data_IF_962244319985
#
_entry.id   IF_962244319985
#
_cell.length_a   1.000
_cell.length_b   1.000
_cell.length_c   1.000
_cell.angle_alpha   90.00
_cell.angle_beta   90.00
_cell.angle_gamma   90.00
#
_symmetry.space_group_name_H-M   'P 1'
#
loop_
_entity.id
_entity.type
_entity.pdbx_description
1 polymer ?
#
# COMPACT_ATOMS: atom_id res chain seq x y z
N UNK A 1 5.04 -35.32 -5.62
CA UNK A 1 3.89 -34.06 -5.57
C UNK A 1 3.21 -33.49 -6.88
N UNK A 2 3.40 -33.43 -8.40
CA UNK A 2 2.40 -33.04 -8.79
C UNK A 2 1.89 -34.08 -9.53
N UNK A 3 1.68 -35.40 -9.17
CA UNK A 3 1.14 -36.47 -9.76
C UNK A 3 -0.69 -36.35 -8.99
N UNK A 4 -1.84 -36.39 -9.88
CA UNK A 4 -3.22 -36.47 -9.34
C UNK A 4 -3.28 -37.10 -8.41
N UNK A 5 -2.71 -38.17 -8.45
CA UNK A 5 -3.43 -39.38 -7.62
C UNK A 5 -2.90 -39.34 -6.68
N UNK A 6 -2.47 -38.65 -5.89
CA UNK A 6 -1.66 -38.56 -4.77
C UNK A 6 -2.74 -38.03 -3.36
N UNK A 7 -2.93 -38.80 -2.42
CA UNK A 7 -4.09 -38.11 -1.18
C UNK A 7 -3.51 -36.72 -0.76
N UNK A 8 -4.60 -36.17 -0.37
CA UNK A 8 -3.65 -34.81 0.54
C UNK A 8 -3.20 -34.97 1.58
N UNK A 9 -3.69 -35.93 2.27
CA UNK A 9 -2.25 -36.10 3.17
C UNK A 9 -0.80 -36.29 2.81
N UNK A 10 -0.43 -37.59 2.11
CA UNK A 10 1.04 -37.42 1.41
C UNK A 10 0.95 -36.12 0.93
N UNK A 11 0.22 -35.50 0.19
CA UNK A 11 0.45 -34.03 -0.47
C UNK A 11 1.47 -33.39 0.47
N UNK A 12 0.26 -33.37 2.02
CA UNK A 12 0.87 -32.15 2.96
C UNK A 12 2.01 -32.90 3.81
N UNK A 13 2.53 -33.88 3.83
CA UNK A 13 3.95 -34.70 4.52
C UNK A 13 4.76 -34.17 2.73
N UNK A 14 4.31 -34.64 2.35
CA UNK A 14 5.33 -33.86 1.30
C UNK A 14 6.12 -32.88 1.53
N UNK A 15 4.40 -31.76 0.93
CA UNK A 15 5.10 -30.28 1.30
C UNK A 15 5.92 -29.98 2.18
N UNK A 16 5.68 -30.52 3.42
CA UNK A 16 6.61 -30.07 5.21
C UNK A 16 7.68 -30.79 4.46
N UNK A 17 8.00 -32.07 4.28
CA UNK A 17 9.56 -32.47 3.83
C UNK A 17 10.62 -31.79 3.11
N UNK A 18 9.95 -31.12 2.30
CA UNK A 18 10.26 -30.10 1.14
C UNK A 18 10.54 -28.55 1.94
N UNK A 19 9.98 -28.20 2.44
CA UNK A 19 10.40 -27.26 3.65
C UNK A 19 11.55 -27.32 4.24
N UNK A 20 11.54 -28.58 5.03
CA UNK A 20 12.28 -29.19 6.04
C UNK A 20 13.61 -28.79 5.12
N UNK A 21 13.54 -29.75 4.16
CA UNK A 21 14.95 -30.04 3.28
C UNK A 21 15.29 -28.38 3.03
N UNK A 22 14.38 -27.65 1.92
CA UNK A 22 14.87 -26.21 2.24
C UNK A 22 15.84 -25.33 3.18
N UNK A 23 15.39 -25.38 4.47
CA UNK A 23 15.50 -25.34 5.41
C UNK A 23 16.80 -25.89 6.04
N UNK A 24 17.08 -26.67 6.20
CA UNK A 24 18.36 -27.91 6.31
C UNK A 24 19.42 -27.43 5.21
N UNK A 25 19.04 -26.98 4.25
CA UNK A 25 20.20 -26.36 2.78
C UNK A 25 20.73 -24.84 3.07
N UNK A 26 20.57 -24.19 4.67
CA UNK A 26 21.26 -23.03 5.09
C UNK A 26 22.31 -23.61 5.49
N UNK A 27 22.79 -25.02 6.16
CA UNK A 27 24.06 -25.43 6.55
C UNK A 27 25.03 -25.45 5.60
N UNK A 28 24.68 -25.95 4.17
CA UNK A 28 25.85 -25.93 3.25
C UNK A 28 26.78 -24.75 2.78
N UNK A 29 27.30 -24.75 2.44
CA UNK A 29 28.07 -23.75 1.80
C UNK A 29 27.16 -22.89 0.54
N UNK A 30 27.79 -21.51 0.14
CA UNK A 30 26.75 -20.89 -0.47
C UNK A 30 26.63 -21.05 -2.12
N UNK A 31 27.95 -21.82 -2.07
CA UNK A 31 27.60 -21.76 -3.64
C UNK A 31 26.97 -23.68 -4.00
N UNK A 32 26.84 -24.40 -2.78
CA UNK A 32 26.01 -25.48 -2.97
C UNK A 32 24.35 -24.89 -2.89
N UNK A 33 24.47 -24.28 -1.47
CA UNK A 33 22.94 -23.44 -1.73
C UNK A 33 22.52 -22.99 -3.25
N UNK A 34 23.38 -22.09 -3.93
CA UNK A 34 22.85 -21.10 -4.86
C UNK A 34 22.75 -22.48 -6.17
N UNK A 35 23.37 -23.69 -6.38
CA UNK A 35 22.96 -24.79 -6.96
C UNK A 35 22.00 -25.73 -6.70
N UNK A 36 21.95 -26.10 -5.27
CA UNK A 36 20.92 -26.94 -4.90
C UNK A 36 18.77 -25.99 -5.17
N UNK A 37 19.40 -24.54 -5.31
CA UNK A 37 18.35 -24.13 -5.41
C UNK A 37 17.55 -23.43 -6.79
N UNK A 38 18.71 -23.41 -7.99
CA UNK A 38 18.66 -23.41 -9.19
C UNK A 38 18.12 -24.71 -9.33
N UNK A 39 18.33 -25.72 -9.47
CA UNK A 39 18.18 -27.11 -9.51
C UNK A 39 16.80 -27.55 -9.31
N UNK A 40 16.44 -27.08 -8.04
CA UNK A 40 15.03 -27.65 -7.32
C UNK A 40 14.03 -26.22 -8.12
N UNK A 41 14.17 -25.00 -8.68
CA UNK A 41 13.97 -24.08 -9.14
C UNK A 41 13.26 -24.97 -10.50
N UNK A 42 14.61 -25.92 -11.38
CA UNK A 42 14.11 -26.18 -12.60
C UNK A 42 13.22 -27.69 -12.47
N UNK A 43 13.53 -28.37 -11.40
CA UNK A 43 11.90 -29.60 -11.28
C UNK A 43 11.10 -29.53 -10.74
N UNK A 44 10.70 -27.50 -10.82
CA UNK A 44 9.19 -27.27 -10.33
C UNK A 44 8.73 -27.04 -9.33
N UNK A 45 9.66 -26.20 -8.41
CA UNK A 45 9.18 -26.15 -6.84
C UNK A 45 8.20 -25.11 -6.67
N UNK A 46 8.32 -24.14 -7.94
CA UNK A 46 7.32 -23.02 -7.59
C UNK A 46 5.41 -23.20 -8.35
N UNK A 47 5.63 -24.26 -8.87
CA UNK A 47 4.42 -24.87 -9.25
C UNK A 47 3.42 -25.82 -8.18
N UNK A 48 4.58 -26.31 -7.22
CA UNK A 48 4.04 -26.74 -6.30
C UNK A 48 3.75 -25.67 -5.01
N UNK A 49 4.64 -24.97 -4.93
CA UNK A 49 4.16 -23.73 -4.24
C UNK A 49 3.02 -22.90 -4.55
N UNK A 50 2.33 -23.13 -6.26
CA UNK A 50 1.54 -22.51 -6.51
C UNK A 50 0.32 -23.29 -6.39
N UNK A 51 0.41 -24.49 -6.44
CA UNK A 51 -0.28 -25.65 -5.86
C UNK A 51 -1.20 -25.04 -4.20
N UNK A 52 0.00 -24.99 -3.25
CA UNK A 52 0.51 -25.06 -2.03
C UNK A 52 -0.62 -23.77 -1.45
N UNK A 53 -0.30 -22.36 -2.21
CA UNK A 53 -0.94 -21.51 -1.69
C UNK A 53 -2.28 -20.92 -2.04
N UNK A 54 -3.18 -21.87 -3.05
CA UNK A 54 -4.24 -22.31 -3.10
C UNK A 54 -4.92 -23.31 -2.11
N UNK A 55 -4.05 -23.32 -1.30
CA UNK A 55 -4.96 -24.70 0.04
C UNK A 55 -5.51 -23.79 0.73
N UNK A 56 -6.70 -24.59 1.55
CA UNK A 56 -7.49 -23.69 2.95
C UNK A 56 -6.21 -24.61 4.10
N UNK A 57 -5.39 -25.46 3.85
CA UNK A 57 -4.65 -25.91 5.12
C UNK A 57 -3.78 -24.31 5.36
N UNK A 58 -3.78 -24.25 6.41
CA UNK A 58 -2.87 -22.91 6.90
C UNK A 58 -1.08 -23.60 7.04
N UNK A 59 -1.30 -24.67 7.66
CA UNK A 59 0.10 -24.76 7.97
C UNK A 59 0.93 -25.16 6.72
N UNK A 60 0.27 -25.98 5.22
CA UNK A 60 1.22 -26.19 3.97
C UNK A 60 0.79 -24.16 3.80
N UNK A 61 0.50 -23.42 3.69
CA UNK A 61 0.48 -22.41 3.44
C UNK A 61 1.56 -21.79 3.86
N UNK A 62 1.55 -21.59 4.77
CA UNK A 62 2.78 -21.21 5.45
C UNK A 62 4.19 -21.92 5.30
N UNK A 63 3.97 -23.25 4.89
CA UNK A 63 5.24 -23.82 4.74
C UNK A 63 5.54 -23.63 3.18
N UNK A 64 4.72 -23.40 2.30
CA UNK A 64 5.22 -22.75 0.91
C UNK A 64 5.16 -21.32 1.22
N UNK A 65 5.40 -20.22 1.75
CA UNK A 65 5.36 -19.09 1.58
C UNK A 65 6.99 -19.30 2.70
N UNK A 66 7.15 -19.86 3.34
CA UNK A 66 8.72 -20.30 3.89
C UNK A 66 9.37 -20.53 2.74
N UNK A 67 8.94 -21.66 2.32
CA UNK A 67 9.71 -22.26 0.74
C UNK A 67 10.17 -20.79 0.11
N UNK A 68 9.00 -20.15 0.01
CA UNK A 68 9.42 -18.53 -1.38
C UNK A 68 10.41 -17.32 -0.91
N UNK A 69 10.50 -17.78 0.84
CA UNK A 69 11.34 -16.71 1.41
C UNK A 69 12.63 -17.12 1.07
N UNK A 70 12.73 -18.40 1.95
CA UNK A 70 14.12 -19.31 1.65
C UNK A 70 14.73 -19.01 -0.11
N UNK A 71 13.87 -18.97 -1.36
CA UNK A 71 14.38 -18.80 -2.61
C UNK A 71 14.98 -17.29 -2.47
N UNK A 72 14.22 -16.61 -2.13
CA UNK A 72 14.03 -14.72 -2.34
C UNK A 72 15.46 -14.56 -1.64
N UNK A 73 15.91 -14.84 -0.05
CA UNK A 73 16.82 -14.91 0.40
C UNK A 73 18.47 -15.34 -0.45
N UNK A 74 18.30 -16.85 -1.23
CA UNK A 74 19.19 -17.00 -2.13
C UNK A 74 19.71 -16.28 -3.29
N UNK A 75 18.56 -16.15 -4.16
CA UNK A 75 18.07 -15.38 -5.37
C UNK A 75 17.41 -15.31 -5.90
N UNK A 76 16.22 -13.79 -5.51
CA UNK A 76 15.14 -13.26 -6.17
C UNK A 76 14.84 -13.89 -7.75
N UNK A 77 16.03 -13.82 -8.36
CA UNK A 77 15.75 -13.74 -9.86
C UNK A 77 15.33 -14.82 -10.44
N UNK A 78 15.53 -16.05 -9.68
CA UNK A 78 14.95 -17.15 -9.82
C UNK A 78 13.12 -17.45 -9.74
N UNK A 79 13.10 -16.80 -8.72
CA UNK A 79 11.28 -16.91 -8.40
C UNK A 79 11.01 -15.38 -9.77
N UNK A 80 11.72 -14.75 -9.59
CA UNK A 80 11.14 -13.22 -11.34
C UNK A 80 10.87 -13.88 -12.41
N UNK A 81 12.66 -14.96 -13.02
CA UNK A 81 12.21 -15.36 -14.08
C UNK A 81 11.21 -16.43 -14.58
N UNK A 82 10.95 -17.45 -13.28
CA UNK A 82 9.31 -17.85 -12.91
C UNK A 82 8.06 -17.27 -13.64
N UNK A 83 8.24 -15.96 -12.55
CA UNK A 83 6.60 -15.47 -12.56
C UNK A 83 6.75 -14.96 -14.01
N UNK A 84 7.71 -14.13 -15.04
CA UNK A 84 7.45 -13.78 -15.69
C UNK A 84 7.24 -14.26 -17.45
N UNK A 85 7.57 -16.01 -16.77
CA UNK A 85 6.72 -16.93 -18.04
C UNK A 85 5.29 -16.73 -17.54
N UNK A 86 4.60 -17.14 -18.96
CA UNK A 86 2.98 -17.36 -18.79
C UNK A 86 2.38 -17.98 -17.53
N UNK A 87 2.42 -19.03 -17.02
CA UNK A 87 2.27 -20.01 -16.40
C UNK A 87 2.60 -19.46 -14.99
N UNK A 88 3.64 -18.75 -14.86
CA UNK A 88 4.44 -18.42 -13.21
C UNK A 88 3.74 -16.83 -12.82
N UNK A 89 2.94 -16.64 -14.10
CA UNK A 89 2.24 -15.20 -13.95
C UNK A 89 1.53 -15.32 -12.75
N UNK A 90 0.85 -16.40 -12.71
CA UNK A 90 -0.34 -16.84 -11.85
C UNK A 90 -0.17 -16.79 -10.55
N UNK A 91 1.35 -17.34 -10.39
CA UNK A 91 1.58 -16.98 -8.77
C UNK A 91 1.70 -15.51 -8.21
N UNK A 92 2.49 -14.74 -8.74
CA UNK A 92 1.96 -12.87 -8.48
C UNK A 92 0.62 -12.95 -7.74
N UNK A 93 -0.31 -13.32 -8.75
CA UNK A 93 -1.84 -13.42 -8.31
C UNK A 93 -2.43 -13.67 -6.57
N UNK A 94 -1.18 -14.85 -6.77
CA UNK A 94 -1.57 -15.64 -5.62
C UNK A 94 -0.92 -15.14 -4.33
N UNK A 95 0.21 -14.39 -4.74
CA UNK A 95 0.84 -13.95 -3.49
C UNK A 95 0.08 -12.38 -3.42
N UNK A 96 -0.09 -12.00 -4.10
CA UNK A 96 -0.76 -10.63 -3.72
C UNK A 96 -2.59 -10.66 -2.60
N UNK A 97 -3.42 -12.00 -3.52
CA UNK A 97 -4.04 -12.80 -2.84
C UNK A 97 -4.33 -13.17 -1.30
N UNK A 98 -2.87 -13.75 -1.19
CA UNK A 98 -2.11 -14.57 0.14
C UNK A 98 -1.81 -12.86 1.28
N UNK A 99 -1.47 -12.03 0.65
CA UNK A 99 -1.52 -10.68 1.57
C UNK A 99 -2.72 -10.35 1.90
N UNK A 100 -3.60 -10.59 1.16
CA UNK A 100 -5.10 -10.29 1.61
C UNK A 100 -6.32 -10.73 2.20
N UNK A 101 -5.71 -12.31 2.55
CA UNK A 101 -6.07 -13.63 3.09
C UNK A 101 -5.73 -13.85 4.59
N UNK A 102 -7.00 -14.05 5.80
CA UNK A 102 -6.72 -14.16 6.84
C UNK A 102 -6.21 -15.62 6.86
N UNK A 103 -5.14 -15.76 6.91
CA UNK A 103 -4.59 -17.07 6.97
C UNK A 103 -3.96 -17.70 8.87
N UNK A 104 -4.03 -16.71 9.60
CA UNK A 104 -3.64 -16.43 10.97
C UNK A 104 -2.39 -15.80 10.56
N UNK A 105 -1.81 -15.94 12.20
CA UNK A 105 -0.10 -16.05 12.09
C UNK A 105 1.01 -14.63 11.73
N UNK A 106 -0.13 -13.95 11.57
CA UNK A 106 0.93 -12.65 10.85
C UNK A 106 1.33 -12.87 9.36
N UNK A 107 1.05 -13.84 8.67
CA UNK A 107 1.53 -14.53 7.16
C UNK A 107 1.18 -13.65 5.96
N UNK A 108 0.19 -12.54 6.17
CA UNK A 108 -0.26 -11.15 5.75
C UNK A 108 1.29 -10.34 6.02
N UNK A 109 2.28 -10.32 6.60
CA UNK A 109 3.50 -10.08 7.12
C UNK A 109 4.73 -10.24 5.98
N UNK A 110 4.51 -11.84 5.91
CA UNK A 110 5.05 -12.63 5.27
C UNK A 110 5.12 -12.45 3.79
N UNK A 111 3.69 -12.36 3.16
CA UNK A 111 3.75 -11.87 1.86
C UNK A 111 3.73 -10.63 1.26
N UNK A 112 3.30 -9.56 1.96
CA UNK A 112 4.02 -8.40 2.50
C UNK A 112 5.63 -8.01 1.96
N UNK A 113 6.35 -9.19 2.70
CA UNK A 113 8.07 -9.31 2.22
C UNK A 113 8.24 -9.68 0.95
N UNK A 114 7.91 -10.56 0.48
CA UNK A 114 7.87 -11.17 -0.62
C UNK A 114 7.45 -10.38 -1.43
N UNK A 115 6.70 -9.46 -1.23
CA UNK A 115 5.99 -8.69 -2.12
C UNK A 115 6.97 -7.59 -2.53
N UNK A 116 7.80 -6.78 -1.38
CA UNK A 116 8.57 -5.77 -1.40
C UNK A 116 9.78 -6.39 -2.25
N UNK A 117 10.38 -7.52 -1.96
CA UNK A 117 11.28 -7.78 -2.30
C UNK A 117 11.24 -8.50 -4.32
N UNK A 118 10.07 -8.59 -4.23
CA UNK A 118 9.54 -8.60 -5.90
C UNK A 118 9.54 -7.70 -6.95
N UNK A 119 8.95 -6.55 -5.77
CA UNK A 119 8.62 -5.16 -6.67
C UNK A 119 9.81 -3.92 -6.00
N UNK A 120 10.86 -4.51 -5.87
CA UNK A 120 12.15 -3.47 -5.21
C UNK A 120 12.55 -3.12 -7.04
N UNK A 121 13.19 -1.91 -6.78
CA UNK A 121 13.26 -1.21 -7.89
C UNK A 121 15.09 -1.05 -7.68
N UNK A 122 15.17 -0.35 -6.61
CA UNK A 122 16.71 -0.20 -6.29
C UNK A 122 17.40 -1.01 -6.20
N UNK A 123 17.33 -2.22 -5.42
CA UNK A 123 18.35 -3.10 -5.27
C UNK A 123 18.82 -4.23 -6.65
N UNK A 124 18.61 -3.87 -7.35
CA UNK A 124 18.44 -4.83 -8.58
C UNK A 124 17.90 -4.16 -10.46
N UNK A 125 18.93 -4.60 -11.21
CA UNK A 125 18.72 -4.19 -12.47
C UNK A 125 18.34 -5.92 -13.80
N UNK A 126 17.23 -5.55 -14.06
CA UNK A 126 16.68 -6.44 -15.14
C UNK A 126 15.57 -6.93 -15.89
N UNK A 127 15.37 -7.14 -17.00
CA UNK A 127 13.72 -6.72 -18.06
C UNK A 127 12.63 -7.48 -17.32
N UNK A 128 13.26 -8.60 -16.15
CA UNK A 128 12.31 -9.30 -15.55
C UNK A 128 11.58 -8.88 -14.85
N UNK A 129 12.04 -7.67 -14.07
CA UNK A 129 11.64 -6.44 -12.72
C UNK A 129 10.24 -5.53 -13.65
N UNK A 130 11.15 -5.26 -14.44
CA UNK A 130 10.11 -4.19 -15.34
C UNK A 130 9.03 -5.08 -15.84
N UNK A 131 8.85 -6.21 -15.96
CA UNK A 131 7.73 -7.04 -16.48
C UNK A 131 6.93 -7.18 -15.32
N UNK A 132 7.40 -7.84 -14.27
CA UNK A 132 6.84 -8.00 -12.96
C UNK A 132 6.13 -6.73 -12.19
N UNK A 133 6.71 -5.64 -12.20
CA UNK A 133 6.06 -4.37 -12.34
C UNK A 133 4.79 -4.15 -13.20
N UNK A 134 4.74 -4.34 -14.13
CA UNK A 134 4.44 -4.16 -14.98
C UNK A 134 2.75 -4.91 -14.95
N UNK A 135 2.82 -6.26 -14.47
CA UNK A 135 2.18 -7.15 -14.58
C UNK A 135 1.19 -7.00 -13.27
N UNK A 136 1.87 -6.39 -11.61
CA UNK A 136 1.38 -5.90 -10.86
C UNK A 136 0.68 -4.98 -11.10
N UNK A 137 1.09 -3.61 -11.85
CA UNK A 137 0.30 -2.00 -11.66
C UNK A 137 -1.20 -2.79 -12.79
N UNK A 138 -0.95 -3.51 -13.96
CA UNK A 138 -1.97 -3.78 -14.78
C UNK A 138 -2.83 -4.42 -14.23
N UNK A 139 -2.47 -5.43 -13.43
CA UNK A 139 -3.37 -6.75 -12.67
C UNK A 139 -4.02 -7.03 -11.56
N UNK A 140 -3.27 -6.24 -10.64
CA UNK A 140 -2.70 -6.44 -9.41
C UNK A 140 -3.27 -5.30 -8.36
N UNK A 141 -3.28 -3.91 -9.02
CA UNK A 141 -3.06 -2.97 -7.77
C UNK A 141 -4.55 -2.75 -7.70
N UNK A 142 -5.21 -2.60 -8.54
CA UNK A 142 -6.95 -2.37 -8.78
C UNK A 142 -7.96 -3.14 -7.66
N UNK A 143 -6.96 -4.70 -7.63
CA UNK A 143 -7.75 -5.15 -6.51
C UNK A 143 -7.40 -5.01 -5.11
N UNK A 144 -6.27 -4.95 -4.97
CA UNK A 144 -5.47 -4.36 -3.32
C UNK A 144 -5.96 -2.95 -3.19
N UNK A 145 -6.18 -2.17 -4.17
CA UNK A 145 -7.11 -0.46 -3.88
C UNK A 145 -8.37 -0.46 -3.45
N UNK A 146 -9.23 -1.76 -4.10
CA UNK A 146 -10.53 -2.06 -4.05
C UNK A 146 -10.91 -2.93 -2.73
N UNK A 147 -9.88 -3.54 -2.37
CA UNK A 147 -9.98 -4.28 -1.23
C UNK A 147 -9.94 -2.99 0.24
N UNK A 148 -9.04 -2.11 0.00
CA UNK A 148 -9.24 -0.96 1.01
C UNK A 148 -10.76 -0.59 0.65
N UNK A 149 -10.90 -0.03 -0.42
CA UNK A 149 -12.08 1.03 -0.08
C UNK A 149 -13.37 -0.08 0.26
N UNK A 150 -13.73 -1.52 -0.23
CA UNK A 150 -14.62 -1.88 0.18
C UNK A 150 -14.53 -2.29 1.52
N UNK A 151 -13.44 -2.23 2.20
CA UNK A 151 -13.31 -2.66 3.79
C UNK A 151 -13.38 -1.66 4.44
N UNK A 152 -13.98 -0.16 4.19
CA UNK A 152 -14.27 1.15 4.37
C UNK A 152 -15.78 1.39 4.57
N UNK A 153 -16.34 2.29 5.63
CA UNK A 153 -17.64 2.69 5.43
C UNK A 153 -17.99 3.80 4.29
N UNK A 154 -19.07 3.66 4.24
CA UNK A 154 -19.55 4.38 3.09
C UNK A 154 -19.74 6.03 3.45
N UNK A 155 -19.79 7.09 2.78
CA UNK A 155 -20.12 8.32 3.18
C UNK A 155 -21.82 8.34 3.60
N UNK A 156 -22.28 7.40 3.00
CA UNK A 156 -23.69 7.77 2.46
C UNK A 156 -24.28 7.20 3.87
N UNK A 157 -23.91 6.17 5.01
CA UNK A 157 -24.50 5.84 6.29
C UNK A 157 -24.72 6.38 7.51
N UNK A 158 -24.94 7.80 7.58
CA UNK A 158 -24.97 8.78 8.62
C UNK A 158 -26.41 9.29 7.91
N UNK A 159 -27.61 8.79 7.65
CA UNK A 159 -28.73 10.06 7.86
C UNK A 159 -29.92 9.17 7.22
N UNK A 160 -30.03 7.87 7.79
CA UNK A 160 -31.58 7.35 7.65
C UNK A 160 -32.21 7.07 8.85
N UNK A 161 -33.51 7.96 9.39
CA UNK A 161 -34.28 8.01 10.34
C UNK A 161 -34.74 6.48 10.88
N UNK A 162 -35.05 6.58 12.04
CA UNK A 162 -35.34 5.02 12.47
C UNK A 162 -36.67 4.63 12.20
N UNK A 163 -36.68 4.33 11.05
CA UNK A 163 -38.20 3.65 10.51
C UNK A 163 -38.09 3.50 9.46
N UNK A 164 -37.58 2.17 8.41
CA UNK A 164 -37.96 1.44 7.29
C UNK A 164 -37.19 -0.32 7.84
N UNK A 165 -38.47 -0.84 8.11
CA UNK A 165 -37.93 -2.47 8.19
C UNK A 165 -38.01 -2.71 6.95
N UNK A 166 -36.80 -2.96 6.21
CA UNK A 166 -36.74 -3.90 5.20
C UNK A 166 -34.93 -4.43 5.11
N UNK A 167 -35.59 -5.90 5.55
CA UNK A 167 -35.13 -7.23 4.70
C UNK A 167 -33.51 -7.53 5.14
N UNK A 168 -33.19 -8.67 5.63
CA UNK A 168 -32.10 -9.29 5.94
C UNK A 168 -31.22 -9.68 4.96
N UNK A 169 -29.88 -9.03 4.80
CA UNK A 169 -28.81 -9.71 4.04
C UNK A 169 -28.02 -10.02 5.36
N UNK A 170 -27.82 -10.93 5.45
CA UNK A 170 -26.58 -11.82 6.45
C UNK A 170 -25.21 -11.32 5.35
N UNK A 171 -24.64 -10.31 5.28
CA UNK A 171 -23.63 -9.92 5.14
C UNK A 171 -22.69 -9.68 6.65
N UNK A 172 -22.39 -11.05 7.09
CA UNK A 172 -21.18 -11.07 7.91
C UNK A 172 -19.94 -11.29 6.82
N UNK A 173 -19.77 -10.19 5.63
CA UNK A 173 -18.66 -10.38 4.95
C UNK A 173 -17.32 -10.31 5.77
N UNK A 174 -16.92 -10.92 5.71
CA UNK A 174 -15.61 -11.32 6.51
C UNK A 174 -14.77 -10.00 6.32
N UNK A 175 -15.17 -9.01 7.57
CA UNK A 175 -14.21 -8.08 7.37
C UNK A 175 -12.79 -8.42 7.35
N UNK A 176 -12.37 -8.16 6.50
CA UNK A 176 -10.84 -7.80 6.58
C UNK A 176 -9.81 -7.11 7.68
N UNK A 177 -9.10 -7.47 8.35
CA UNK A 177 -8.26 -7.63 9.96
C UNK A 177 -7.55 -6.36 9.09
N UNK A 178 -7.55 -5.40 10.14
CA UNK A 178 -7.23 -4.09 10.23
C UNK A 178 -5.68 -3.94 9.77
N UNK A 179 -4.98 -5.19 10.57
CA UNK A 179 -3.38 -5.27 10.47
C UNK A 179 -3.34 -5.51 8.59
N UNK A 180 -4.33 -6.59 7.76
CA UNK A 180 -3.83 -6.86 6.55
C UNK A 180 -4.18 -5.41 5.69
N UNK A 181 -4.76 -4.70 6.10
CA UNK A 181 -5.51 -3.30 5.55
C UNK A 181 -3.89 -2.24 5.26
N UNK A 182 -3.52 -2.29 6.68
CA UNK A 182 -2.35 -1.58 6.89
C UNK A 182 -1.02 -1.95 6.03
N UNK A 183 -0.87 -3.34 6.47
CA UNK A 183 0.16 -3.84 5.23
C UNK A 183 -0.12 -3.73 3.32
N UNK A 184 -1.36 -3.86 3.38
CA UNK A 184 -1.47 -2.77 1.98
C UNK A 184 -1.28 -1.64 1.58
N UNK A 185 -1.80 -0.70 2.28
CA UNK A 185 -1.32 0.44 2.48
C UNK A 185 0.12 0.78 2.63
N UNK A 186 1.01 0.08 3.57
CA UNK A 186 2.45 0.20 3.22
C UNK A 186 2.94 -0.65 2.19
N UNK A 187 2.60 -1.49 1.38
CA UNK A 187 2.97 -2.26 -0.17
C UNK A 187 2.70 -0.81 -1.23
N UNK A 188 1.60 -0.15 -0.97
CA UNK A 188 1.19 0.64 -1.91
C UNK A 188 2.47 2.06 -1.75
N UNK A 189 2.39 2.74 -0.49
CA UNK A 189 3.49 3.28 -0.12
C UNK A 189 4.78 3.07 -0.78
N UNK A 190 5.67 1.73 -0.33
CA UNK A 190 6.33 1.40 -1.34
C UNK A 190 6.87 1.53 -2.62
N UNK A 191 5.56 1.46 -2.92
CA UNK A 191 5.10 1.31 -4.78
C UNK A 191 5.69 2.59 -5.16
N UNK A 192 5.05 3.87 -4.01
CA UNK A 192 4.97 5.30 -4.54
C UNK A 192 6.06 5.71 -4.55
N UNK A 193 7.10 5.05 -3.78
CA UNK A 193 9.04 5.72 -3.54
C UNK A 193 9.35 4.81 -4.31
N UNK A 194 9.55 3.66 -4.69
CA UNK A 194 10.19 2.43 -5.25
C UNK A 194 10.23 2.88 -7.22
N UNK A 195 8.57 3.63 -7.52
CA UNK A 195 8.19 3.57 -8.70
C UNK A 195 7.90 4.97 -9.36
N UNK A 196 8.51 6.03 -9.66
CA UNK A 196 8.18 7.02 -9.74
C UNK A 196 7.34 7.42 -10.77
N UNK A 197 7.60 6.54 -12.01
CA UNK A 197 7.48 6.78 -13.08
C UNK A 197 5.93 5.82 -13.69
N UNK A 198 5.89 4.54 -13.01
CA UNK A 198 4.54 4.24 -12.73
C UNK A 198 3.28 5.07 -12.26
N UNK A 199 3.75 5.23 -10.75
CA UNK A 199 2.52 6.38 -9.98
C UNK A 199 1.62 7.23 -10.69
N UNK A 200 2.23 7.63 -11.68
CA UNK A 200 1.43 9.22 -12.59
C UNK A 200 0.57 8.19 -13.07
N UNK A 201 0.90 7.33 -13.46
CA UNK A 201 -0.36 6.67 -14.55
C UNK A 201 -1.12 5.83 -13.94
N UNK A 202 -1.20 4.75 -12.96
CA UNK A 202 -1.86 4.08 -12.63
C UNK A 202 -2.64 4.74 -10.82
N UNK A 203 -2.37 5.77 -10.61
CA UNK A 203 -2.76 5.82 -8.96
C UNK A 203 -3.69 7.03 -9.69
N UNK A 204 -3.33 7.73 -10.47
CA UNK A 204 -4.14 8.90 -11.66
C UNK A 204 -5.43 8.54 -12.32
N UNK A 205 -5.00 7.46 -12.60
CA UNK A 205 -6.07 7.40 -13.85
C UNK A 205 -7.20 6.11 -13.28
N UNK A 206 -7.18 5.33 -11.77
CA UNK A 206 -7.70 4.64 -11.28
C UNK A 206 -8.39 5.20 -10.01
N UNK A 207 -8.19 6.73 -10.12
CA UNK A 207 -8.47 7.11 -8.67
C UNK A 207 -8.39 6.71 -7.27
N UNK A 208 -7.21 5.68 -7.34
CA UNK A 208 -6.52 5.23 -6.59
C UNK A 208 -6.34 5.84 -5.02
N UNK A 209 -5.85 7.22 -5.24
CA UNK A 209 -5.96 7.50 -4.10
C UNK A 209 -6.93 8.17 -2.84
N UNK A 210 -8.00 8.43 -3.79
CA UNK A 210 -9.27 8.70 -3.43
C UNK A 210 -10.18 7.29 -2.62
N UNK A 211 -9.67 5.96 -3.81
CA UNK A 211 -10.08 5.22 -2.32
C UNK A 211 -9.62 4.79 -1.60
N UNK A 212 -7.81 4.83 -1.48
CA UNK A 212 -6.81 4.32 -0.42
C UNK A 212 -7.49 5.68 1.10
N UNK A 213 -7.86 6.89 0.85
CA UNK A 213 -8.47 8.15 1.50
C UNK A 213 -9.61 7.05 2.09
N UNK A 214 -10.42 6.42 1.71
CA UNK A 214 -11.39 6.01 2.29
C UNK A 214 -10.93 5.48 3.59
N UNK A 215 -10.09 4.94 3.81
CA UNK A 215 -8.96 4.50 5.32
C UNK A 215 -9.50 5.43 6.44
N UNK A 216 -9.22 6.84 5.98
CA UNK A 216 -9.65 8.01 7.23
C UNK A 216 -11.16 7.99 8.28
N UNK A 217 -12.04 7.27 7.41
CA UNK A 217 -13.40 6.23 7.78
C UNK A 217 -13.21 5.51 9.05
N UNK A 218 -11.83 4.71 9.08
CA UNK A 218 -11.89 3.85 9.58
C UNK A 218 -12.19 4.49 11.45
N UNK A 219 -12.13 3.18 12.39
CA UNK A 219 -12.71 3.93 13.43
C UNK A 219 -10.62 3.52 14.14
N UNK A 220 -10.25 2.74 13.66
CA UNK A 220 -8.94 2.35 13.97
C UNK A 220 -8.00 3.39 13.64
N UNK A 221 -7.28 4.02 14.69
CA UNK A 221 -6.64 5.24 14.54
C UNK A 221 -5.02 4.86 13.75
N UNK A 222 -4.97 3.88 13.98
CA UNK A 222 -3.00 3.47 13.52
C UNK A 222 -3.40 3.59 11.34
N UNK A 223 -5.10 2.95 11.68
CA UNK A 223 -5.14 2.73 9.81
C UNK A 223 -5.68 4.34 9.29
N UNK A 224 -6.33 5.15 10.27
CA UNK A 224 -6.07 6.86 9.78
C UNK A 224 -4.91 7.05 9.40
N UNK A 225 -4.04 7.09 10.57
CA UNK A 225 -2.25 7.73 10.68
C UNK A 225 -1.57 7.01 9.45
N UNK A 226 -1.91 5.83 8.83
CA UNK A 226 -1.39 4.97 7.64
C UNK A 226 -2.05 5.78 6.50
N UNK A 227 -3.41 6.12 6.18
CA UNK A 227 -3.77 7.20 5.15
C UNK A 227 -3.07 8.37 5.68
N UNK A 228 -2.43 9.25 6.33
CA UNK A 228 -2.32 10.31 6.55
C UNK A 228 -0.80 9.97 5.82
N UNK A 229 -0.12 8.83 6.49
CA UNK A 229 1.44 8.64 5.67
C UNK A 229 1.59 8.10 4.28
N UNK A 230 0.48 8.06 3.76
CA UNK A 230 0.27 7.44 2.57
C UNK A 230 0.00 8.76 1.55
N UNK A 231 -0.36 9.67 1.88
CA UNK A 231 -0.65 11.06 1.34
C UNK A 231 0.80 11.90 1.80
N UNK A 232 1.39 11.93 2.72
CA UNK A 232 2.62 12.39 3.04
C UNK A 232 3.41 11.66 1.14
N UNK A 233 3.60 10.41 1.67
CA UNK A 233 4.16 9.82 0.43
C UNK A 233 4.17 9.87 -1.04
N UNK A 234 3.09 10.29 -1.42
CA UNK A 234 2.52 10.80 -2.44
C UNK A 234 3.10 12.12 -2.51
N UNK A 235 3.05 13.77 -1.66
CA UNK A 235 3.46 14.62 -1.33
C UNK A 235 4.83 14.95 -1.40
N UNK A 236 5.69 14.14 -0.73
CA UNK A 236 7.11 14.09 -1.14
C UNK A 236 7.77 13.71 -2.34
N UNK A 237 6.88 13.44 -3.19
CA UNK A 237 7.20 13.02 -4.46
C UNK A 237 8.20 14.48 -5.67
N UNK A 238 7.02 15.55 -4.59
CA UNK A 238 7.00 17.22 -5.11
C UNK A 238 6.90 17.00 -7.16
N UNK A 239 5.68 16.33 -7.00
CA UNK A 239 5.65 16.06 -8.53
C UNK A 239 4.20 16.90 -9.06
N UNK A 240 4.60 17.57 -10.02
CA UNK A 240 3.48 18.96 -10.16
C UNK A 240 2.00 18.25 -10.47
N UNK A 241 2.09 17.21 -11.23
CA UNK A 241 0.88 16.42 -11.47
C UNK A 241 -0.23 16.01 -10.70
N UNK A 242 1.02 15.27 -9.95
CA UNK A 242 -0.24 14.57 -8.67
C UNK A 242 -0.16 15.85 -7.54
N UNK A 243 0.74 16.88 -7.47
CA UNK A 243 0.06 18.36 -6.46
C UNK A 243 -1.10 18.54 -7.04
N UNK A 244 -1.34 18.96 -8.54
CA UNK A 244 -2.34 19.71 -8.85
C UNK A 244 -3.52 18.50 -9.06
N UNK A 245 -3.45 17.65 -8.95
CA UNK A 245 -4.60 16.34 -8.90
C UNK A 245 -5.16 15.98 -7.20
N UNK A 246 -4.14 16.58 -6.79
CA UNK A 246 -4.24 16.24 -4.65
C UNK A 246 -4.92 18.12 -4.47
N UNK A 247 -4.52 18.72 -4.94
CA UNK A 247 -5.45 20.51 -5.53
C UNK A 247 -7.01 19.96 -6.22
N UNK A 248 -6.96 19.52 -7.23
CA UNK A 248 -8.15 19.46 -7.81
C UNK A 248 -9.04 19.20 -7.29
N UNK A 249 -8.97 17.42 -6.90
CA UNK A 249 -9.84 16.57 -6.08
C UNK A 249 -9.92 16.74 -4.73
N UNK A 250 -9.72 17.97 -3.91
CA UNK A 250 -9.73 18.38 -2.65
C UNK A 250 -9.04 16.90 -1.60
N UNK A 251 -8.06 16.15 -2.35
CA UNK A 251 -7.80 15.04 -1.77
C UNK A 251 -7.27 15.30 -0.30
N UNK A 252 -6.45 16.14 0.52
CA UNK A 252 -6.53 16.32 1.52
C UNK A 252 -7.43 16.44 2.79
N UNK A 253 -8.67 16.47 2.10
CA UNK A 253 -10.36 17.07 2.63
C UNK A 253 -10.78 15.29 3.85
N UNK A 254 -10.38 14.56 3.23
CA UNK A 254 -10.68 13.40 4.18
C UNK A 254 -9.40 13.27 5.61
N UNK A 255 -8.45 13.73 5.16
CA UNK A 255 -7.54 14.03 6.55
C UNK A 255 -8.12 15.15 7.43
N UNK A 256 -8.71 16.22 6.70
CA UNK A 256 -8.81 17.33 7.29
C UNK A 256 -9.87 17.27 8.80
N UNK A 257 -11.14 16.53 7.87
CA UNK A 257 -12.20 16.07 8.28
C UNK A 257 -11.50 15.35 9.22
N UNK A 258 -11.10 14.17 9.76
CA UNK A 258 -10.57 13.15 10.23
C UNK A 258 -10.06 13.96 11.61
N UNK A 259 -9.24 14.85 11.15
CA UNK A 259 -8.32 15.83 12.45
C UNK A 259 -9.06 16.66 13.31
N UNK A 260 -10.14 17.32 12.82
CA UNK A 260 -11.14 17.98 12.94
C UNK A 260 -12.01 17.31 13.94
N UNK A 261 -12.61 16.37 13.63
CA UNK A 261 -13.33 15.10 14.68
C UNK A 261 -12.51 14.75 15.51
N UNK A 262 -11.46 14.82 15.52
CA UNK A 262 -10.41 13.65 16.71
C UNK A 262 -10.36 15.02 17.40
N UNK A 263 -10.73 16.48 17.37
CA UNK A 263 -10.88 17.02 18.47
C UNK A 263 -9.19 17.44 19.47
N UNK A 264 -9.09 17.96 20.04
CA UNK A 264 -7.85 18.64 21.21
C UNK A 264 -7.30 17.00 21.58
N UNK A 265 -7.76 15.77 21.29
CA UNK A 265 -7.11 14.60 21.68
C UNK A 265 -6.17 14.72 21.25
N UNK A 266 -4.65 14.47 22.15
CA UNK A 266 -3.20 14.29 21.69
C UNK A 266 -3.44 12.82 21.52
N UNK A 267 -2.81 12.73 20.06
CA UNK A 267 -2.77 11.48 19.83
C UNK A 267 -2.02 11.54 18.51
N UNK A 268 -1.37 9.98 17.86
CA UNK A 268 -0.62 10.00 16.71
C UNK A 268 -1.44 10.43 15.64
N UNK A 269 -2.85 10.53 15.23
CA UNK A 269 -3.19 10.95 14.06
C UNK A 269 -3.13 12.73 13.99
N UNK A 270 -3.25 13.30 15.30
CA UNK A 270 -2.69 14.65 16.06
C UNK A 270 -1.32 14.97 15.22
N UNK A 271 -0.32 14.48 15.88
CA UNK A 271 0.74 14.61 15.99
C UNK A 271 0.73 13.80 13.88
N UNK A 272 0.45 13.19 13.19
CA UNK A 272 0.69 13.31 12.10
C UNK A 272 -0.17 13.53 10.95
N UNK A 273 -0.86 14.27 11.29
CA UNK A 273 -1.72 15.58 10.69
C UNK A 273 -0.55 16.84 10.55
N UNK A 274 -0.33 17.59 12.17
CA UNK A 274 0.49 18.75 11.85
C UNK A 274 1.66 18.24 11.21
N UNK A 275 2.30 17.46 11.47
CA UNK A 275 3.55 16.62 10.40
C UNK A 275 3.46 17.25 8.91
N UNK A 276 2.39 16.42 8.23
CA UNK A 276 1.99 16.71 6.68
C UNK A 276 2.01 18.03 6.76
N UNK A 277 1.31 18.80 7.49
CA UNK A 277 1.03 20.55 7.03
C UNK A 277 2.30 20.80 7.64
N UNK A 278 3.15 20.65 8.40
CA UNK A 278 4.84 21.33 8.28
C UNK A 278 5.52 20.63 7.04
N UNK A 279 5.68 19.14 6.75
CA UNK A 279 5.74 19.05 5.67
C UNK A 279 5.61 20.07 4.60
N UNK A 280 4.51 19.90 3.94
CA UNK A 280 3.93 20.79 2.86
C UNK A 280 4.57 22.62 3.05
N UNK A 281 4.95 22.77 4.70
CA UNK A 281 5.32 23.89 4.67
C UNK A 281 6.45 23.99 4.13
N UNK A 282 7.71 22.97 4.96
CA UNK A 282 8.91 23.05 4.65
C UNK A 282 9.45 22.73 3.54
N UNK A 283 8.76 22.16 2.40
CA UNK A 283 9.18 21.74 1.20
C UNK A 283 8.72 22.79 0.18
N UNK A 284 7.92 24.20 0.94
CA UNK A 284 7.55 25.29 -0.16
C UNK A 284 6.71 24.53 -0.91
N UNK A 285 6.26 23.96 -0.83
CA UNK A 285 4.91 23.12 -1.98
C UNK A 285 3.84 24.75 -2.22
N UNK A 286 4.60 25.50 -2.86
CA UNK A 286 3.13 26.97 -2.58
C UNK A 286 1.60 26.60 -2.94
N UNK A 287 1.04 25.02 -4.08
CA UNK A 287 -0.02 25.49 -5.00
C UNK A 287 -0.62 24.53 -3.44
N UNK A 288 -0.09 23.90 -2.21
CA UNK A 288 -1.10 23.10 -1.68
C UNK A 288 -0.85 23.84 -0.25
N UNK A 289 -0.08 24.96 -0.14
CA UNK A 289 -0.10 25.97 0.60
C UNK A 289 -1.39 26.68 0.72
N UNK A 290 -1.34 27.32 -0.69
CA UNK A 290 -2.52 28.27 -1.26
C UNK A 290 -3.64 27.05 -0.70
N UNK A 291 -4.03 25.95 -1.45
CA UNK A 291 -4.99 24.80 -1.39
C UNK A 291 -5.24 24.74 -0.06
N UNK A 292 -4.53 24.84 0.81
CA UNK A 292 -4.79 23.93 2.46
C UNK A 292 -5.51 25.19 2.63
N UNK A 293 -4.84 27.05 3.02
CA UNK A 293 -5.15 27.57 3.67
C UNK A 293 -6.76 28.22 2.89
N UNK A 294 -7.03 28.09 1.98
CA UNK A 294 -8.16 28.53 0.87
C UNK A 294 -9.26 27.79 1.16
N UNK A 295 -9.16 26.23 1.51
CA UNK A 295 -10.57 25.34 1.89
C UNK A 295 -10.88 25.13 2.84
N UNK A 296 -9.79 25.13 3.97
CA UNK A 296 -9.93 24.88 5.28
C UNK A 296 -9.17 25.95 6.26
N UNK A 297 -9.25 27.33 5.87
CA UNK A 297 -9.50 28.19 7.20
C UNK A 297 -9.77 27.83 8.06
N UNK A 298 -11.38 27.89 8.18
CA UNK A 298 -12.50 27.77 9.08
C UNK A 298 -12.31 26.57 9.76
N UNK A 299 -11.84 25.54 9.32
CA UNK A 299 -11.42 24.08 10.23
C UNK A 299 -10.43 24.39 10.77
N UNK A 300 -9.46 24.87 10.47
CA UNK A 300 -8.14 24.25 10.85
C UNK A 300 -7.86 25.90 11.76
N UNK A 301 -8.57 27.24 12.06
CA UNK A 301 -9.11 28.66 12.94
C UNK A 301 -9.34 27.95 14.75
N UNK A 302 -9.68 26.69 14.68
CA UNK A 302 -10.18 25.97 16.09
C UNK A 302 -9.24 25.78 16.80
N UNK A 303 -7.84 24.81 15.72
CA UNK A 303 -6.63 24.63 16.23
C UNK A 303 -5.18 25.48 16.04
N UNK A 304 -5.54 26.76 16.34
CA UNK A 304 -4.79 27.56 16.07
C UNK A 304 -3.58 27.88 17.46
N UNK A 305 -3.77 27.12 18.38
CA UNK A 305 -2.75 27.15 19.14
C UNK A 305 -1.90 26.19 18.94
N UNK A 306 -1.47 25.86 17.89
CA UNK A 306 -0.64 24.18 17.50
C UNK A 306 0.08 26.05 17.20
N UNK A 307 1.39 25.44 16.81
CA UNK A 307 2.26 26.58 16.52
C UNK A 307 2.31 26.22 14.55
N UNK A 308 2.70 25.12 14.67
CA UNK A 308 2.33 24.59 13.13
C UNK A 308 1.29 24.97 12.12
N UNK A 309 0.53 25.11 13.11
CA UNK A 309 -0.42 25.82 12.31
C UNK A 309 -0.74 27.34 11.64
N UNK A 310 -0.29 27.94 13.10
CA UNK A 310 0.35 29.05 12.92
C UNK A 310 1.28 29.74 11.92
N UNK A 311 2.37 28.89 12.07
CA UNK A 311 3.44 28.81 10.63
C UNK A 311 3.42 28.59 9.47
N UNK A 312 2.20 27.83 9.08
CA UNK A 312 1.73 27.08 7.91
C UNK A 312 0.52 28.50 7.40
N UNK A 313 -0.11 28.97 8.32
CA UNK A 313 -0.56 30.84 8.16
C UNK A 313 0.15 31.41 7.74
N UNK A 314 1.44 31.70 8.59
CA UNK A 314 2.26 32.92 8.09
C UNK A 314 2.68 32.83 6.75
N UNK A 315 3.27 31.22 6.33
CA UNK A 315 3.73 31.08 5.05
C UNK A 315 2.77 31.31 3.90
N UNK A 316 1.31 31.27 4.40
CA UNK A 316 0.54 31.98 3.49
C UNK A 316 0.63 33.22 2.54
N UNK A 317 0.70 33.96 4.29
CA UNK A 317 0.56 34.96 4.26
C UNK A 317 1.78 36.08 2.96
N UNK A 318 2.66 34.72 3.68
CA UNK A 318 4.18 35.23 2.69
C UNK A 318 4.26 35.07 0.85
N UNK A 319 3.21 34.50 0.95
CA UNK A 319 3.01 33.91 -0.57
C UNK A 319 2.04 35.04 -1.14
N UNK A 320 0.88 35.46 -0.52
CA UNK A 320 0.14 36.72 -0.71
C UNK A 320 0.82 37.94 -1.04
N UNK A 321 2.05 38.93 -0.44
CA UNK A 321 3.03 39.47 -0.17
C UNK A 321 3.70 39.27 -1.28
N UNK A 322 3.91 38.29 -1.62
CA UNK A 322 4.93 37.91 -2.35
C UNK A 322 4.34 38.15 -3.98
N UNK A 323 2.93 37.93 -4.35
CA UNK A 323 2.54 37.93 -5.51
C UNK A 323 1.89 39.42 -5.63
N UNK A 324 1.50 39.75 -4.62
CA UNK A 324 1.01 41.80 -4.69
C UNK A 324 2.40 42.58 -5.37
N UNK A 325 3.63 42.47 -4.58
CA UNK A 325 4.83 42.84 -4.99
C UNK A 325 5.43 42.64 -6.41
N UNK A 326 5.38 41.48 -7.22
CA UNK A 326 4.88 41.33 -8.38
C UNK A 326 4.27 41.91 -8.96
N UNK A 327 3.00 41.69 -8.90
CA UNK A 327 1.90 43.00 -9.22
C UNK A 327 2.05 44.22 -9.82
N UNK A 328 2.59 44.62 -8.42
CA UNK A 328 3.14 45.98 -8.30
C UNK A 328 4.31 46.74 -9.17
N UNK A 329 4.97 45.47 -9.14
CA UNK A 329 6.07 45.95 -10.01
C UNK A 329 6.33 45.78 -11.70
N UNK A 330 5.04 45.11 -12.06
CA UNK A 330 4.95 44.82 -13.71
C UNK A 330 3.97 45.31 -14.04
N UNK A 331 3.64 46.87 -13.27
CA UNK A 331 2.85 48.09 -13.71
C UNK A 331 3.76 49.12 -14.18
N UNK A 332 4.35 49.28 -15.55
CA UNK A 332 5.26 50.63 -15.46
C UNK A 332 4.16 51.46 -15.35
N UNK A 333 4.85 52.76 -14.56
CA UNK A 333 3.91 53.79 -14.69
C UNK A 333 4.04 54.24 -16.11
N UNK A 334 2.56 54.70 -16.58
CA UNK A 334 1.54 54.99 -17.76
C UNK A 334 1.83 56.85 -17.46
#
# INVERSE_FOLDING_TARGET
>A
MRSPNISMESKRELVLFLHEFCTLSKSLPLVQQLRLFRDLSGEGVFEIVSDVLQSQDRKIVSAGTDIVILFLNQDPNLLRSYIVQQEGNSLLGLLVKGMVTDFGEQMHCQFLEILRILMDSFTMSGAHRDVIIEIFYERHLDYLVDVIASSCPSRSATRTSPNSAVVGGNTEGHRIKPEILLNVCELLCFCVVHHPYRIKCNFLMNNAIEKILTMTRRSEKFLVVAAVRFMRTIISRNDEHLIRHVVKFNLLKPIIDAFVENGDRYNMLQSGVLELLEHIRKENLKPLVIYVTESFSDQLMKFEHFGSIQAFKLKYQQYLESADMKLSASVPDM
#
